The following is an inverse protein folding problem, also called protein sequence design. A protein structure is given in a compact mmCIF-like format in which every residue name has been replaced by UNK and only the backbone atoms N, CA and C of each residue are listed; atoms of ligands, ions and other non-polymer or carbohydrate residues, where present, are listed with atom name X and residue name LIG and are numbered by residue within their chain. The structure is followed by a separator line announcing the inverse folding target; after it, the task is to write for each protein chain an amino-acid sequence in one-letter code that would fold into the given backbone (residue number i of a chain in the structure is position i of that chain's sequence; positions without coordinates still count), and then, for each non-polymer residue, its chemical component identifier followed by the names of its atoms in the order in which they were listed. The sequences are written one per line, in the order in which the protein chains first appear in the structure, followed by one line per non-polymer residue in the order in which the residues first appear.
data_IF_237640116724
#
_entry.id   IF_237640116724
#
_cell.length_a   1.000
_cell.length_b   1.000
_cell.length_c   1.000
_cell.angle_alpha   90.00
_cell.angle_beta   90.00
_cell.angle_gamma   90.00
#
_symmetry.space_group_name_H-M   'P 1'
#
loop_
_entity.id
_entity.type
_entity.pdbx_description
1 polymer ?
#
# COMPACT_ATOMS: atom_id res chain seq x y z
N UNK A 1 -32.10 5.77 9.97
CA UNK A 1 -31.42 5.71 8.71
C UNK A 1 -32.35 5.07 7.26
N UNK A 2 -31.49 6.16 5.90
CA UNK A 2 -32.70 6.01 5.30
C UNK A 2 -32.99 4.84 4.57
N UNK A 3 -33.75 4.38 3.64
CA UNK A 3 -33.23 2.87 2.79
C UNK A 3 -33.04 3.24 1.50
N UNK A 4 -32.69 4.57 1.07
CA UNK A 4 -31.83 4.84 -0.13
C UNK A 4 -30.31 4.62 0.17
N UNK A 5 -29.73 4.62 1.46
CA UNK A 5 -28.43 4.03 1.56
C UNK A 5 -28.31 2.78 1.82
N UNK A 6 -29.24 1.98 1.41
CA UNK A 6 -29.17 0.82 1.54
C UNK A 6 -29.27 -0.67 -0.49
N UNK A 7 -29.86 0.88 -1.12
CA UNK A 7 -30.24 0.66 -2.60
C UNK A 7 -29.41 -0.01 -3.11
N UNK A 8 -29.40 -1.33 -3.64
CA UNK A 8 -28.28 -1.84 -4.79
C UNK A 8 -27.78 -0.92 -5.22
N UNK A 9 -28.66 0.11 -6.22
CA UNK A 9 -28.11 0.94 -6.85
C UNK A 9 -27.45 2.19 -6.74
N UNK A 10 -27.39 2.71 -5.54
CA UNK A 10 -26.65 3.65 -4.81
C UNK A 10 -25.04 3.09 -4.57
N UNK A 11 -25.22 1.62 -3.79
CA UNK A 11 -24.11 1.01 -3.82
C UNK A 11 -23.15 0.85 -5.05
N UNK A 12 -24.11 0.34 -6.09
CA UNK A 12 -23.04 0.11 -7.42
C UNK A 12 -22.57 1.68 -7.80
N UNK A 13 -23.57 2.60 -7.67
CA UNK A 13 -23.02 4.10 -8.12
C UNK A 13 -21.97 4.43 -7.79
N UNK A 14 -21.73 4.06 -5.82
CA UNK A 14 -20.15 4.36 -4.78
C UNK A 14 -19.14 3.96 -5.39
N UNK A 15 -19.24 2.42 -5.88
CA UNK A 15 -18.21 1.44 -6.21
C UNK A 15 -18.25 2.34 -7.77
N UNK A 16 -18.65 2.49 -8.32
CA UNK A 16 -18.27 3.13 -9.70
C UNK A 16 -17.65 3.99 -9.70
N UNK A 17 -18.00 5.05 -8.73
CA UNK A 17 -17.70 6.45 -8.77
C UNK A 17 -16.18 6.51 -7.98
N UNK A 18 -16.01 5.25 -7.17
CA UNK A 18 -14.66 5.12 -6.19
C UNK A 18 -13.56 4.53 -7.09
N UNK A 19 -14.32 3.65 -8.30
CA UNK A 19 -13.17 2.66 -9.44
C UNK A 19 -12.52 3.96 -10.43
N UNK A 20 -13.31 4.91 -10.94
CA UNK A 20 -13.42 6.26 -11.82
C UNK A 20 -12.13 7.09 -11.08
N UNK A 21 -12.53 7.61 -9.57
CA UNK A 21 -11.28 7.97 -9.15
C UNK A 21 -10.05 7.29 -9.07
N UNK A 22 -10.17 6.12 -8.34
CA UNK A 22 -9.12 5.33 -8.16
C UNK A 22 -8.13 5.42 -9.81
N UNK A 23 -8.97 5.19 -10.91
CA UNK A 23 -8.40 4.98 -12.49
C UNK A 23 -7.85 6.90 -12.46
N UNK A 24 -8.17 7.78 -12.28
CA UNK A 24 -7.99 9.43 -12.32
C UNK A 24 -6.62 9.21 -11.47
N UNK A 25 -6.22 8.58 -10.36
CA UNK A 25 -5.35 8.92 -9.11
C UNK A 25 -3.80 7.68 -10.07
N UNK A 26 -4.71 6.85 -10.43
CA UNK A 26 -3.15 5.91 -10.79
C UNK A 26 -3.04 6.34 -12.54
N UNK A 27 -3.82 6.88 -13.16
CA UNK A 27 -3.65 7.75 -14.60
C UNK A 27 -2.96 8.97 -14.88
N UNK A 28 -3.28 9.91 -13.42
CA UNK A 28 -2.64 11.56 -14.05
C UNK A 28 -1.71 11.79 -12.61
N UNK A 29 -0.77 12.47 -13.18
CA UNK A 29 -0.01 12.70 -11.63
C UNK A 29 -0.31 13.35 -10.87
N UNK A 30 -0.13 12.67 -10.21
CA UNK A 30 -0.39 13.69 -8.70
C UNK A 30 0.57 13.75 -7.38
N UNK A 31 -0.44 14.70 -7.38
CA UNK A 31 1.05 15.32 -5.61
C UNK A 31 2.21 14.13 -5.26
N UNK A 32 3.27 14.85 -4.45
CA UNK A 32 3.83 15.91 -4.71
C UNK A 32 4.90 16.20 -6.23
N UNK A 33 4.60 15.14 -7.06
CA UNK A 33 5.28 15.53 -7.80
C UNK A 33 4.61 16.64 -9.15
N UNK A 34 5.28 17.69 -8.35
CA UNK A 34 4.79 19.24 -9.64
C UNK A 34 5.22 19.24 -11.07
N UNK A 35 6.50 18.59 -10.99
CA UNK A 35 7.11 18.54 -12.07
C UNK A 35 6.39 17.76 -13.51
N UNK A 36 5.82 16.66 -13.01
CA UNK A 36 5.12 16.10 -14.35
C UNK A 36 3.77 16.58 -14.42
N UNK A 37 2.96 17.67 -13.36
CA UNK A 37 1.86 18.24 -13.23
C UNK A 37 2.06 19.10 -14.28
N UNK A 38 3.10 20.08 -14.07
CA UNK A 38 3.14 21.52 -14.98
C UNK A 38 3.52 20.96 -16.39
N UNK A 39 4.00 20.10 -16.19
CA UNK A 39 4.71 19.45 -17.94
C UNK A 39 3.36 19.21 -18.90
N UNK A 40 2.64 18.38 -18.04
CA UNK A 40 1.17 18.14 -18.61
C UNK A 40 0.26 19.14 -18.99
N UNK A 41 -0.02 20.05 -17.76
CA UNK A 41 -0.61 21.33 -18.15
C UNK A 41 -0.03 22.30 -18.90
N UNK A 42 1.25 22.59 -19.52
CA UNK A 42 2.27 23.01 -20.59
C UNK A 42 1.74 22.36 -21.64
N UNK A 43 1.51 21.15 -21.72
CA UNK A 43 1.31 20.30 -23.40
C UNK A 43 0.08 20.22 -23.37
N UNK A 44 -0.68 20.77 -22.48
CA UNK A 44 -2.54 20.32 -22.52
C UNK A 44 -3.12 21.38 -21.60
N UNK A 45 -3.00 22.77 -22.17
CA UNK A 45 -3.39 23.32 -21.05
C UNK A 45 -5.12 23.56 -20.71
N UNK A 46 -5.90 22.62 -21.36
CA UNK A 46 -7.63 22.73 -21.50
C UNK A 46 -7.44 21.72 -20.16
N UNK A 47 -6.61 20.35 -20.52
CA UNK A 47 -6.53 18.95 -19.51
C UNK A 47 -5.91 20.45 -17.85
N UNK A 48 -5.02 20.75 -17.93
CA UNK A 48 -4.70 21.62 -16.98
C UNK A 48 -5.32 22.33 -16.37
N UNK A 49 -6.40 23.35 -17.12
CA UNK A 49 -7.42 23.51 -16.35
C UNK A 49 -8.34 22.92 -15.72
N UNK A 50 -8.77 21.61 -16.12
CA UNK A 50 -9.68 20.44 -15.71
C UNK A 50 -9.10 20.01 -14.52
N UNK A 51 -8.22 19.66 -14.43
CA UNK A 51 -6.92 18.89 -13.56
C UNK A 51 -7.34 19.72 -11.90
N UNK A 52 -6.91 21.20 -12.55
CA UNK A 52 -7.09 22.55 -11.71
C UNK A 52 -8.74 22.54 -10.45
N UNK A 53 -9.66 22.23 -11.84
CA UNK A 53 -10.78 22.79 -11.23
C UNK A 53 -11.43 21.24 -10.60
N UNK A 54 -11.01 20.84 -10.90
CA UNK A 54 -11.50 18.98 -10.40
C UNK A 54 -10.77 18.89 -9.54
N UNK A 55 -9.54 19.02 -8.87
CA UNK A 55 -8.39 18.87 -7.98
C UNK A 55 -8.18 17.21 -8.47
N UNK A 56 -8.05 16.87 -9.94
CA UNK A 56 -7.66 15.26 -10.54
C UNK A 56 -5.80 15.41 -9.81
N UNK A 57 -5.17 16.16 -9.93
CA UNK A 57 -4.21 16.38 -9.21
C UNK A 57 -3.61 16.12 -8.03
N UNK A 58 -4.94 15.65 -7.21
CA UNK A 58 -5.05 15.62 -5.58
C UNK A 58 -6.21 14.49 -5.68
N UNK A 59 -6.75 13.69 -6.05
CA UNK A 59 -7.77 13.30 -6.21
C UNK A 59 -8.20 12.80 -4.85
N UNK A 60 -7.12 12.07 -3.97
CA UNK A 60 -7.44 11.48 -2.52
C UNK A 60 -8.18 12.34 -1.52
N UNK A 61 -7.84 13.49 -1.58
CA UNK A 61 -7.36 14.61 -1.30
C UNK A 61 -8.63 15.72 -1.85
N UNK A 62 -9.34 15.83 -2.69
CA UNK A 62 -10.29 16.44 -3.69
C UNK A 62 -11.31 16.12 -2.49
N UNK A 63 -12.90 17.26 -2.55
CA UNK A 63 -13.83 17.36 -1.83
C UNK A 63 -14.67 16.39 -2.54
N UNK A 64 -14.59 16.00 -3.98
CA UNK A 64 -16.11 15.39 -4.29
C UNK A 64 -15.39 13.62 -3.86
N UNK A 65 -14.57 13.59 -3.91
CA UNK A 65 -14.20 11.84 -4.02
C UNK A 65 -13.85 11.85 -1.87
N UNK A 66 -13.73 12.80 -1.26
CA UNK A 66 -13.95 12.93 0.12
C UNK A 66 -15.34 12.52 0.94
N UNK A 67 -15.93 13.30 -0.30
CA UNK A 67 -17.45 13.20 -0.37
C UNK A 67 -18.32 11.45 -0.69
N UNK A 68 -17.30 11.45 -1.58
CA UNK A 68 -17.96 10.19 -1.72
C UNK A 68 -17.57 8.78 -0.64
N UNK A 69 -16.46 9.19 -0.46
CA UNK A 69 -16.08 8.09 0.20
C UNK A 69 -16.57 7.96 1.55
N UNK A 70 -16.90 9.43 2.01
CA UNK A 70 -17.98 9.57 3.60
C UNK A 70 -19.36 8.81 3.24
N UNK A 71 -20.09 9.15 1.76
CA UNK A 71 -21.24 8.29 1.42
C UNK A 71 -20.78 6.92 1.84
N UNK A 72 -20.21 6.61 0.79
CA UNK A 72 -19.99 5.06 0.87
C UNK A 72 -19.61 4.18 2.23
N UNK A 73 -18.69 4.80 2.85
CA UNK A 73 -18.96 4.53 4.48
C UNK A 73 -20.17 4.84 5.55
N UNK A 74 -20.65 5.97 5.22
CA UNK A 74 -22.17 5.53 5.54
C UNK A 74 -22.85 4.65 5.23
N UNK A 75 -23.17 4.05 3.41
CA UNK A 75 -23.76 2.95 3.27
C UNK A 75 -23.55 2.01 4.05
N UNK A 76 -21.95 1.83 3.92
CA UNK A 76 -21.51 0.18 4.27
C UNK A 76 -21.75 -0.30 5.89
N UNK A 77 -21.81 0.97 6.59
CA UNK A 77 -22.45 0.97 7.95
C UNK A 77 -23.59 1.25 8.20
N UNK A 78 -24.68 1.61 7.38
CA UNK A 78 -26.10 1.00 7.00
C UNK A 78 -26.30 -0.46 6.99
N UNK A 79 -25.21 -1.13 6.18
CA UNK A 79 -25.66 -2.33 5.48
C UNK A 79 -24.73 -3.09 6.67
N UNK A 80 -23.96 -3.22 7.42
CA UNK A 80 -23.17 -3.60 8.60
C UNK A 80 -24.47 -3.72 9.66
N UNK A 81 -24.90 -2.98 10.08
CA UNK A 81 -25.72 -2.80 11.41
C UNK A 81 -27.00 -3.91 10.87
N UNK A 82 -27.79 -3.44 9.59
CA UNK A 82 -28.55 -4.40 9.41
C UNK A 82 -28.07 -6.04 9.22
N UNK A 83 -26.58 -5.97 8.87
CA UNK A 83 -26.16 -7.40 8.59
C UNK A 83 -26.95 -8.03 9.92
N UNK A 84 -25.62 -7.88 10.99
CA UNK A 84 -25.53 -8.23 12.20
C UNK A 84 -26.94 -8.11 13.08
N UNK A 85 -28.06 -7.33 12.93
CA UNK A 85 -29.37 -7.87 13.06
C UNK A 85 -29.75 -8.66 12.56
N UNK A 86 -29.80 -9.24 11.18
CA UNK A 86 -30.36 -10.32 10.47
C UNK A 86 -29.20 -11.23 11.09
N UNK A 87 -27.78 -11.42 11.46
CA UNK A 87 -27.76 -12.66 12.05
C UNK A 87 -28.07 -12.65 13.46
N UNK A 88 -28.45 -11.56 14.40
CA UNK A 88 -28.47 -11.94 15.81
C UNK A 88 -30.09 -12.99 15.52
N UNK A 89 -30.83 -12.00 14.79
CA UNK A 89 -32.46 -12.88 14.85
C UNK A 89 -32.44 -13.68 14.27
N UNK A 90 -31.80 -14.36 13.38
CA UNK A 90 -32.01 -15.77 12.77
C UNK A 90 -30.96 -16.76 13.42
N UNK A 91 -29.88 -16.40 14.35
CA UNK A 91 -28.79 -17.27 14.64
C UNK A 91 -29.49 -18.17 15.37
N UNK A 92 -30.37 -17.90 16.27
CA UNK A 92 -31.19 -19.39 17.29
C UNK A 92 -31.99 -20.02 16.73
N UNK A 93 -33.12 -19.25 15.71
CA UNK A 93 -34.67 -19.07 15.67
C UNK A 93 -34.39 -20.60 14.81
N UNK A 94 -35.42 -21.35 15.52
CA UNK A 94 -36.23 -22.53 15.27
C UNK A 94 -36.80 -22.28 13.80
N UNK A 95 -36.54 -23.21 12.57
CA UNK A 95 -37.45 -23.16 11.78
C UNK A 95 -38.94 -23.50 11.99
N UNK A 96 -40.37 -22.75 11.23
CA UNK A 96 -41.51 -23.24 11.62
C UNK A 96 -41.86 -24.11 10.35
N UNK A 97 -42.73 -24.87 10.63
CA UNK A 97 -43.31 -25.83 9.21
C UNK A 97 -44.08 -24.67 8.52
N UNK A 98 -44.59 -23.57 9.00
CA UNK A 98 -45.40 -22.95 8.03
C UNK A 98 -44.38 -21.99 6.74
N UNK A 99 -42.82 -22.15 7.00
CA UNK A 99 -42.32 -21.36 6.02
C UNK A 99 -41.41 -21.85 5.44
N UNK A 100 -41.65 -23.78 5.54
CA UNK A 100 -41.39 -24.38 4.30
C UNK A 100 -41.43 -24.49 3.07
N UNK A 101 -42.98 -23.95 2.85
CA UNK A 101 -43.95 -23.86 2.05
C UNK A 101 -42.98 -22.92 1.02
N UNK A 102 -42.33 -22.28 0.80
CA UNK A 102 -41.68 -21.04 -0.26
C UNK A 102 -40.31 -21.27 -0.43
N UNK A 103 -39.53 -22.79 0.21
CA UNK A 103 -38.53 -23.17 0.15
C UNK A 103 -38.11 -23.58 -1.14
N UNK A 104 -36.26 -24.07 -1.43
CA UNK A 104 -36.44 -23.89 -2.73
C UNK A 104 -36.53 -25.28 -3.44
N UNK A 105 -36.32 -26.26 -2.75
CA UNK A 105 -36.35 -28.06 -2.67
C UNK A 105 -37.71 -28.21 -1.93
N UNK A 106 -38.73 -28.95 -2.41
CA UNK A 106 -40.17 -29.57 -1.76
C UNK A 106 -40.39 -30.64 -2.55
N UNK A 107 -40.50 -31.77 -1.73
CA UNK A 107 -41.20 -32.71 -2.39
C UNK A 107 -42.38 -33.36 -1.39
N UNK A 108 -43.37 -33.84 -2.16
CA UNK A 108 -44.92 -34.33 -1.18
C UNK A 108 -44.56 -35.88 -1.41
N UNK A 109 -44.52 -36.87 -0.49
CA UNK A 109 -44.43 -38.23 -0.71
C UNK A 109 -45.33 -38.50 0.28
N UNK A 110 -46.78 -39.46 -0.23
CA UNK A 110 -47.96 -40.42 0.40
C UNK A 110 -47.08 -41.16 1.44
N UNK A 111 -47.67 -40.75 2.97
CA UNK A 111 -46.78 -41.81 4.04
C UNK A 111 -47.20 -43.21 3.51
N UNK A 112 -48.33 -44.12 2.57
CA UNK A 112 -48.31 -45.03 2.27
C UNK A 112 -46.65 -45.57 1.68
N UNK A 113 -46.16 -44.70 0.72
CA UNK A 113 -44.66 -45.05 0.77
C UNK A 113 -43.73 -44.49 0.79
N UNK A 114 -43.60 -43.91 2.60
CA UNK A 114 -42.76 -43.45 2.86
C UNK A 114 -42.76 -44.60 4.64
N UNK A 115 -40.97 -44.47 4.82
CA UNK A 115 -40.53 -45.06 6.02
C UNK A 115 -41.75 -44.84 7.19
N UNK A 116 -41.63 -45.40 8.18
CA UNK A 116 -42.09 -44.63 9.39
C UNK A 116 -41.81 -42.87 9.68
N UNK A 117 -42.74 -42.23 9.47
CA UNK A 117 -42.67 -40.62 9.37
C UNK A 117 -42.38 -40.55 11.01
N UNK A 118 -41.47 -39.03 11.21
CA UNK A 118 -40.95 -39.14 12.84
C UNK A 118 -42.11 -38.26 13.60
N UNK A 119 -42.82 -39.06 14.70
CA UNK A 119 -43.33 -38.66 15.38
C UNK A 119 -43.89 -37.08 15.79
N UNK A 120 -42.87 -36.07 15.38
CA UNK A 120 -42.78 -34.66 15.43
C UNK A 120 -42.20 -34.20 14.15
N UNK A 121 -42.19 -33.02 13.33
CA UNK A 121 -41.32 -32.20 12.79
C UNK A 121 -40.31 -32.38 12.98
N UNK A 122 -39.39 -32.60 12.02
CA UNK A 122 -37.57 -32.54 11.97
C UNK A 122 -37.24 -31.06 11.26
N UNK A 123 -36.26 -30.72 12.27
CA UNK A 123 -35.58 -29.34 11.45
C UNK A 123 -33.79 -30.23 11.24
N UNK A 124 -33.35 -29.56 10.81
CA UNK A 124 -31.54 -30.24 10.77
C UNK A 124 -31.35 -29.01 10.13
N UNK A 125 -30.44 -28.26 10.77
CA UNK A 125 -29.76 -26.41 10.10
C UNK A 125 -27.85 -27.08 10.21
N UNK A 126 -27.35 -27.20 8.60
CA UNK A 126 -26.26 -27.14 9.06
C UNK A 126 -25.62 -26.03 8.14
N UNK A 127 -23.96 -25.44 8.49
CA UNK A 127 -23.27 -24.59 8.18
C UNK A 127 -23.94 -23.32 8.23
N UNK A 128 -24.70 -23.19 9.89
CA UNK A 128 -24.85 -21.97 10.57
C UNK A 128 -23.68 -21.15 10.75
N UNK A 129 -22.42 -21.08 10.81
CA UNK A 129 -21.36 -20.23 10.94
C UNK A 129 -21.01 -19.46 9.73
N UNK A 130 -21.83 -20.01 8.14
CA UNK A 130 -21.31 -18.93 7.01
C UNK A 130 -22.63 -17.98 7.24
N UNK A 131 -23.29 -17.63 8.04
CA UNK A 131 -24.20 -16.44 8.05
C UNK A 131 -23.34 -15.44 8.49
N UNK A 132 -22.19 -15.49 9.34
CA UNK A 132 -21.36 -14.61 9.98
C UNK A 132 -20.33 -13.93 8.73
N UNK A 133 -20.30 -14.88 7.31
CA UNK A 133 -19.04 -14.55 6.55
C UNK A 133 -19.52 -13.02 5.86
N UNK A 134 -21.04 -12.93 5.53
CA UNK A 134 -21.01 -11.30 4.86
C UNK A 134 -21.04 -10.54 5.96
N UNK A 135 -21.25 -10.55 7.43
CA UNK A 135 -20.98 -9.41 8.08
C UNK A 135 -20.01 -9.31 8.02
N UNK A 136 -18.75 -9.88 8.76
CA UNK A 136 -17.54 -10.23 8.56
C UNK A 136 -16.71 -9.42 7.60
N UNK A 137 -17.04 -9.72 6.22
CA UNK A 137 -16.60 -9.24 4.81
C UNK A 137 -16.69 -7.93 5.29
N UNK A 138 -17.81 -7.31 5.00
CA UNK A 138 -18.19 -5.89 5.05
C UNK A 138 -17.53 -5.08 6.47
N UNK A 139 -16.93 -6.00 7.72
CA UNK A 139 -16.43 -5.67 8.43
C UNK A 139 -14.86 -5.17 8.63
N UNK A 140 -14.39 -6.60 7.78
CA UNK A 140 -12.98 -6.21 7.51
C UNK A 140 -12.81 -4.78 6.30
N UNK A 141 -14.06 -4.75 5.21
CA UNK A 141 -14.23 -3.39 4.20
C UNK A 141 -13.70 -2.01 5.06
N UNK A 142 -14.85 -1.89 5.90
CA UNK A 142 -15.02 -0.85 6.85
C UNK A 142 -13.84 -0.60 7.56
N UNK A 143 -13.12 -1.60 8.29
CA UNK A 143 -11.76 -1.05 8.60
C UNK A 143 -10.85 -1.14 7.62
N UNK A 144 -10.62 -1.17 6.58
CA UNK A 144 -9.91 -0.92 5.78
C UNK A 144 -10.27 0.88 5.24
N UNK A 145 -11.59 0.92 5.15
CA UNK A 145 -11.62 2.78 4.75
C UNK A 145 -11.46 3.07 6.15
N UNK A 146 -11.49 2.93 7.49
CA UNK A 146 -10.85 3.79 8.70
C UNK A 146 -9.72 3.90 8.44
N UNK A 147 -9.11 2.25 7.76
CA UNK A 147 -7.39 3.07 7.84
C UNK A 147 -6.73 3.33 7.06
N UNK A 148 -7.76 3.79 5.72
CA UNK A 148 -7.51 4.64 5.03
C UNK A 148 -7.78 6.60 5.34
N UNK A 149 -8.73 6.77 6.22
CA UNK A 149 -8.34 7.73 6.60
C UNK A 149 -7.52 8.18 7.37
N UNK A 150 -7.48 7.41 8.46
CA UNK A 150 -6.03 7.29 9.68
C UNK A 150 -4.83 7.78 8.67
N UNK A 151 -4.43 7.01 7.57
CA UNK A 151 -3.52 7.12 7.12
C UNK A 151 -3.45 9.05 6.54
N UNK A 152 -4.80 9.31 5.99
CA UNK A 152 -5.16 10.37 5.57
C UNK A 152 -4.76 11.93 6.67
N UNK A 153 -4.98 11.35 7.98
CA UNK A 153 -4.65 12.33 8.72
C UNK A 153 -3.67 12.29 9.60
N UNK A 154 -2.64 10.99 9.60
CA UNK A 154 -1.49 10.91 11.01
C UNK A 154 -0.40 10.31 10.01
N UNK A 155 -0.41 9.74 9.10
CA UNK A 155 0.57 9.54 7.85
C UNK A 155 1.64 10.39 8.08
N UNK A 156 2.80 10.25 8.16
CA UNK A 156 4.80 10.94 8.06
C UNK A 156 5.52 10.34 7.39
N UNK A 157 6.09 11.38 6.61
CA UNK A 157 7.57 10.62 5.43
C UNK A 157 8.27 11.46 5.24
N UNK A 158 9.55 11.04 5.79
CA UNK A 158 10.18 11.74 5.37
C UNK A 158 11.06 10.68 4.48
N UNK A 159 12.21 11.47 3.71
CA UNK A 159 12.81 11.04 2.56
C UNK A 159 14.46 11.91 2.74
N UNK A 160 15.18 11.17 2.46
CA UNK A 160 16.99 11.59 2.48
C UNK A 160 17.43 10.95 1.42
N UNK A 161 18.76 11.42 1.57
CA UNK A 161 19.63 10.92 0.70
C UNK A 161 20.99 10.43 1.35
N UNK A 162 21.20 9.41 1.57
CA UNK A 162 22.06 9.04 2.77
C UNK A 162 23.53 8.37 1.86
N UNK A 163 24.68 8.92 2.02
CA UNK A 163 25.86 8.27 1.54
C UNK A 163 26.63 7.49 2.90
N UNK A 164 27.48 6.27 1.98
CA UNK A 164 27.76 5.33 2.77
C UNK A 164 28.69 6.06 4.21
N UNK A 165 28.40 5.67 5.46
CA UNK A 165 29.03 6.35 6.11
C UNK A 165 28.51 7.16 6.80
N UNK A 166 27.25 8.53 6.38
CA UNK A 166 27.10 9.37 6.94
C UNK A 166 25.54 9.32 8.09
N UNK A 167 25.30 9.55 8.48
CA UNK A 167 24.42 10.07 9.62
C UNK A 167 23.49 10.69 9.29
N UNK A 168 21.98 10.36 9.48
CA UNK A 168 20.65 10.91 9.35
C UNK A 168 20.53 11.61 10.95
N UNK A 169 20.36 13.05 10.84
CA UNK A 169 19.98 13.48 12.45
C UNK A 169 18.61 13.13 12.90
N UNK A 170 18.64 13.24 14.15
CA UNK A 170 17.50 12.64 14.86
C UNK A 170 16.17 13.87 14.77
N UNK A 171 15.98 15.04 13.68
CA UNK A 171 15.37 16.18 13.31
C UNK A 171 14.72 15.89 12.31
N UNK A 172 13.29 16.71 12.12
CA UNK A 172 13.02 16.86 10.62
C UNK A 172 13.22 17.49 10.23
N UNK A 173 14.32 18.32 10.16
CA UNK A 173 15.09 18.99 9.21
C UNK A 173 16.21 18.20 8.79
N UNK A 174 16.38 17.19 8.89
CA UNK A 174 17.98 16.29 8.28
C UNK A 174 16.84 15.49 6.97
N UNK A 175 15.80 15.70 6.60
CA UNK A 175 15.13 15.40 5.26
C UNK A 175 15.08 16.44 4.52
N UNK A 176 15.35 15.69 3.04
CA UNK A 176 15.35 16.49 1.75
C UNK A 176 13.79 16.90 1.79
N UNK A 177 12.95 16.25 1.87
CA UNK A 177 12.07 16.27 1.55
C UNK A 177 10.75 15.20 2.46
N UNK A 178 9.50 15.95 2.77
CA UNK A 178 8.67 15.61 3.99
C UNK A 178 7.47 15.72 3.34
N UNK A 179 6.40 14.52 3.65
CA UNK A 179 5.00 14.53 3.94
C UNK A 179 4.54 14.46 4.87
N UNK A 180 3.03 14.60 5.41
CA UNK A 180 2.53 14.84 6.23
C UNK A 180 0.86 14.40 5.83
N UNK A 181 0.31 13.56 6.58
CA UNK A 181 -1.05 13.67 6.82
C UNK A 181 -1.83 15.02 6.93
N UNK A 182 -3.40 14.84 7.23
CA UNK A 182 -4.02 17.15 7.81
C UNK A 182 -3.63 16.97 9.00
N UNK A 183 -3.44 16.20 10.08
CA UNK A 183 -3.10 16.32 11.78
C UNK A 183 -1.61 15.50 11.85
N UNK A 184 -1.02 15.00 11.10
CA UNK A 184 0.66 14.26 11.15
C UNK A 184 1.20 15.86 11.20
N UNK A 185 2.24 14.91 12.54
CA UNK A 185 3.72 16.26 12.78
C UNK A 185 4.72 15.84 11.88
N UNK A 186 5.61 16.41 11.57
CA UNK A 186 6.94 16.04 10.97
C UNK A 186 7.44 14.93 11.74
N UNK A 187 8.15 13.84 10.53
CA UNK A 187 8.92 12.75 10.89
C UNK A 187 10.34 13.15 11.40
N UNK A 188 10.67 12.51 12.88
CA UNK A 188 11.91 12.56 13.22
C UNK A 188 12.12 11.27 13.25
N UNK A 189 13.51 10.75 13.35
CA UNK A 189 13.99 9.13 13.91
C UNK A 189 14.07 9.48 15.58
N UNK A 190 14.04 8.46 16.36
CA UNK A 190 14.42 8.25 17.87
C UNK A 190 15.85 8.63 18.54
N UNK A 191 16.69 8.13 16.94
CA UNK A 191 17.87 8.76 17.23
C UNK A 191 18.63 8.60 16.17
N UNK A 192 19.97 9.53 15.95
CA UNK A 192 20.54 9.03 14.63
C UNK A 192 21.10 8.14 14.08
N UNK A 193 20.58 7.65 12.77
CA UNK A 193 20.88 6.95 11.83
C UNK A 193 22.03 6.51 11.13
N UNK A 194 22.99 6.25 11.22
CA UNK A 194 24.18 5.64 10.53
C UNK A 194 24.22 4.92 9.40
N UNK A 195 24.25 5.23 7.84
CA UNK A 195 24.41 4.20 7.14
C UNK A 195 25.71 3.26 7.47
N UNK A 196 25.73 2.50 7.22
CA UNK A 196 27.41 1.85 8.18
C UNK A 196 27.36 1.32 6.33
N UNK A 197 26.66 0.76 5.91
CA UNK A 197 27.34 -0.33 4.75
C UNK A 197 26.06 -0.33 3.23
N UNK A 198 26.35 -0.42 2.17
CA UNK A 198 25.68 -0.41 0.99
C UNK A 198 25.79 -1.02 0.19
N UNK A 199 24.77 -2.15 -0.65
CA UNK A 199 25.13 -2.95 -1.30
C UNK A 199 23.89 -3.03 -2.06
N UNK A 200 24.62 -2.50 -3.54
CA UNK A 200 23.29 -3.12 -4.59
C UNK A 200 24.48 -3.88 -6.20
N UNK A 201 23.14 -5.23 -6.36
CA UNK A 201 23.46 -5.92 -6.56
C UNK A 201 23.06 -5.68 -8.18
N UNK A 202 23.40 -6.08 -9.13
CA UNK A 202 22.78 -5.62 -10.79
C UNK A 202 22.90 -6.99 -11.10
N UNK A 203 21.69 -7.07 -12.10
CA UNK A 203 21.35 -8.27 -13.58
C UNK A 203 22.77 -8.15 -14.55
N UNK A 204 23.09 -9.00 -15.13
CA UNK A 204 23.86 -8.92 -16.26
C UNK A 204 23.76 -7.99 -17.08
N UNK A 205 22.53 -7.47 -17.24
CA UNK A 205 22.10 -6.34 -18.07
C UNK A 205 22.45 -4.99 -17.99
N UNK A 206 22.91 -5.03 -16.85
CA UNK A 206 23.05 -3.71 -15.91
C UNK A 206 22.25 -3.22 -15.05
N UNK A 207 20.86 -3.77 -15.00
CA UNK A 207 19.41 -3.12 -14.61
C UNK A 207 20.29 -3.64 -13.08
N UNK A 208 19.33 -2.63 -11.98
CA UNK A 208 19.53 -2.49 -10.56
C UNK A 208 18.52 -4.29 -10.64
N UNK A 209 19.42 -4.71 -9.17
CA UNK A 209 18.37 -6.26 -8.62
C UNK A 209 18.31 -6.08 -7.83
N UNK A 210 18.94 -5.81 -6.63
CA UNK A 210 18.59 -5.58 -5.19
C UNK A 210 19.57 -4.38 -4.61
N UNK A 211 19.16 -3.45 -4.03
CA UNK A 211 20.17 -2.45 -2.84
C UNK A 211 19.33 -3.26 -1.59
N UNK A 212 20.43 -3.09 -0.80
CA UNK A 212 20.73 -3.61 0.39
C UNK A 212 21.31 -2.61 1.83
N UNK A 213 21.21 -2.07 2.67
CA UNK A 213 21.68 -0.93 3.60
C UNK A 213 22.00 -1.84 4.97
N UNK A 214 23.25 -1.59 5.39
CA UNK A 214 22.94 -1.91 7.15
C UNK A 214 22.87 -0.36 8.10
N UNK A 215 21.97 -0.17 8.84
CA UNK A 215 21.38 1.02 9.70
C UNK A 215 21.70 0.49 10.59
N UNK A 216 22.77 1.62 11.40
CA UNK A 216 22.65 1.49 12.94
C UNK A 216 22.07 2.77 13.33
N UNK A 217 21.37 2.66 14.97
CA UNK A 217 21.01 3.84 15.46
C UNK A 217 22.50 4.38 16.11
N UNK A 218 22.29 6.12 16.27
CA UNK A 218 23.53 6.24 17.46
C UNK A 218 23.32 6.27 18.96
N UNK A 219 23.80 6.21 19.80
CA UNK A 219 23.45 6.12 21.08
C UNK A 219 23.31 5.05 22.03
N UNK A 220 23.86 5.39 23.82
CA UNK A 220 23.66 4.21 24.12
C UNK A 220 22.02 3.98 24.33
N UNK A 221 21.58 2.29 24.61
CA UNK A 221 20.91 2.06 24.56
C UNK A 221 19.54 1.94 23.11
N UNK A 222 20.11 2.36 22.48
CA UNK A 222 19.33 2.78 20.60
C UNK A 222 19.81 1.45 19.89
N UNK A 223 18.89 0.47 20.45
CA UNK A 223 18.11 -0.58 19.22
C UNK A 223 19.40 -1.04 18.31
N UNK A 224 19.27 -2.24 18.06
CA UNK A 224 20.24 -3.08 16.89
C UNK A 224 20.46 -2.78 15.63
N UNK A 225 21.83 -2.87 15.12
CA UNK A 225 21.53 -2.88 13.15
C UNK A 225 20.63 -3.43 12.63
N UNK A 226 20.04 -2.93 11.72
CA UNK A 226 18.94 -3.45 11.00
C UNK A 226 19.47 -3.48 9.69
N UNK A 227 19.34 -4.58 8.99
CA UNK A 227 19.41 -4.45 7.38
C UNK A 227 18.25 -4.54 7.11
N UNK A 228 18.09 -3.47 5.70
CA UNK A 228 17.06 -3.08 5.00
C UNK A 228 17.11 -3.30 3.96
N UNK A 229 16.22 -3.52 2.84
CA UNK A 229 16.51 -4.06 1.61
C UNK A 229 15.18 -3.27 0.67
N UNK A 230 15.26 -2.87 -0.75
CA UNK A 230 14.60 -2.49 -1.35
C UNK A 230 13.55 -4.04 -1.19
N UNK A 231 11.98 -3.43 -0.89
CA UNK A 231 10.74 -3.85 -1.05
C UNK A 231 10.63 -5.23 0.39
N UNK A 232 12.02 -4.92 1.83
CA UNK A 232 11.96 -5.46 3.00
C UNK A 232 11.98 -3.99 4.09
N UNK A 233 11.60 -3.70 4.24
CA UNK A 233 11.22 -2.55 5.43
C UNK A 233 11.96 -2.67 6.77
N UNK A 234 12.63 -2.04 7.52
CA UNK A 234 12.63 -2.60 9.01
C UNK A 234 11.99 -1.50 9.67
N UNK A 235 11.48 -2.21 11.09
CA UNK A 235 10.89 -1.50 12.02
C UNK A 235 12.35 -0.65 12.67
N UNK A 236 12.50 0.70 12.96
CA UNK A 236 13.03 1.05 13.82
C UNK A 236 13.09 1.83 15.01
N UNK A 237 11.96 1.36 15.60
CA UNK A 237 10.99 2.35 16.97
C UNK A 237 10.17 2.85 16.86
N UNK A 238 9.22 3.06 17.38
CA UNK A 238 8.57 4.74 17.94
C UNK A 238 7.14 4.52 16.53
N UNK A 239 6.80 3.29 16.23
CA UNK A 239 6.09 3.19 14.95
C UNK A 239 6.57 3.70 13.52
N UNK A 240 7.89 3.79 13.53
CA UNK A 240 8.74 4.04 12.42
C UNK A 240 8.75 2.86 11.53
N UNK A 241 9.01 3.18 10.48
CA UNK A 241 9.85 1.94 9.74
C UNK A 241 10.71 2.99 8.30
N UNK A 242 11.94 2.16 8.32
CA UNK A 242 12.62 2.16 7.58
C UNK A 242 12.86 2.16 6.64
N UNK A 243 13.01 2.21 5.13
CA UNK A 243 13.01 1.68 3.85
C UNK A 243 14.13 2.37 2.55
N UNK A 244 14.21 1.50 2.01
CA UNK A 244 15.23 1.51 0.89
C UNK A 244 14.44 1.86 -0.56
N UNK A 245 14.67 3.12 -1.11
CA UNK A 245 13.97 2.94 -2.14
C UNK A 245 15.06 2.18 -2.91
N UNK A 246 14.29 1.89 -4.62
CA UNK A 246 15.76 1.32 -5.68
C UNK A 246 16.77 2.65 -6.56
N UNK A 247 16.53 3.58 -5.99
CA UNK A 247 17.23 4.53 -6.20
C UNK A 247 18.63 4.54 -5.68
N UNK A 248 19.42 4.05 -6.04
CA UNK A 248 20.80 3.55 -5.24
C UNK A 248 22.16 4.18 -6.43
N UNK A 249 23.17 5.28 -6.04
CA UNK A 249 23.93 4.94 -7.02
C UNK A 249 25.38 5.26 -6.37
N UNK A 250 26.58 6.05 -6.91
CA UNK A 250 28.27 6.44 -6.81
C UNK A 250 27.62 8.16 -6.98
N UNK A 251 28.51 8.77 -5.51
CA UNK A 251 29.04 9.88 -6.02
C UNK A 251 30.38 9.98 -5.71
N UNK A 252 30.86 11.25 -6.22
CA UNK A 252 32.37 11.53 -6.01
C UNK A 252 32.13 12.79 -4.74
N UNK A 253 32.45 12.79 -4.23
CA UNK A 253 33.17 13.58 -3.21
C UNK A 253 34.15 14.32 -2.77
N UNK A 254 33.66 16.28 -3.15
CA UNK A 254 35.12 16.89 -3.29
C UNK A 254 34.56 17.77 -2.05
N UNK A 255 35.88 18.29 -1.41
CA UNK A 255 35.80 19.32 -0.64
C UNK A 255 36.42 21.04 -1.71
N UNK A 256 35.43 21.90 -1.56
CA UNK A 256 35.95 23.16 -2.49
C UNK A 256 36.51 24.15 -1.20
N UNK A 257 37.97 24.43 -1.55
CA UNK A 257 38.05 25.59 -0.35
C UNK A 257 38.19 26.86 -0.83
N UNK A 258 37.96 27.93 -1.25
CA UNK A 258 37.92 28.65 -1.92
C UNK A 258 38.12 30.33 -0.66
N UNK A 259 37.83 31.43 -1.41
CA UNK A 259 37.76 32.52 -0.20
C UNK A 259 36.93 33.21 0.87
N UNK A 260 35.40 32.47 0.12
CA UNK A 260 34.54 32.34 0.94
C UNK A 260 34.51 31.46 2.07
N UNK A 261 35.20 30.45 1.75
CA UNK A 261 35.49 29.18 3.40
C UNK A 261 35.72 27.93 2.20
N UNK A 262 35.34 26.90 3.33
CA UNK A 262 35.62 25.69 2.80
C UNK A 262 33.96 25.01 2.69
N UNK A 263 33.66 23.96 1.69
CA UNK A 263 32.24 23.39 1.30
C UNK A 263 32.50 22.46 0.96
N UNK A 264 31.53 21.28 0.88
CA UNK A 264 31.69 19.83 0.25
C UNK A 264 30.99 20.05 -0.99
N UNK A 265 31.20 19.75 -1.87
CA UNK A 265 30.35 19.46 -2.69
C UNK A 265 30.63 17.85 -3.11
N UNK A 266 29.23 17.60 -3.27
CA UNK A 266 29.01 15.86 -4.08
C UNK A 266 28.41 16.22 -5.70
N UNK A 267 28.92 15.58 -6.44
CA UNK A 267 28.82 15.05 -7.58
C UNK A 267 28.03 13.68 -7.65
N UNK A 268 26.92 13.38 -8.22
CA UNK A 268 26.50 12.06 -8.71
C UNK A 268 26.63 11.54 -9.97
N UNK A 269 27.25 10.42 -9.84
CA UNK A 269 27.62 9.93 -10.90
C UNK A 269 26.85 8.83 -11.87
N UNK A 270 26.25 9.06 -13.18
CA UNK A 270 25.37 8.09 -13.71
C UNK A 270 26.17 7.15 -14.26
N UNK A 271 25.55 5.91 -14.73
CA UNK A 271 26.39 4.34 -15.55
C UNK A 271 26.19 5.18 -17.42
N UNK A 272 27.28 4.99 -17.34
CA UNK A 272 28.03 5.44 -18.75
C UNK A 272 28.56 4.26 -19.18
N UNK A 273 28.65 3.34 -20.57
CA UNK A 273 29.27 2.48 -21.54
C UNK A 273 30.62 2.95 -20.95
N UNK A 274 31.56 1.90 -20.66
CA UNK A 274 33.12 1.66 -19.37
C UNK A 274 33.23 2.73 -18.54
N UNK A 275 32.37 3.01 -17.69
CA UNK A 275 32.48 3.65 -16.42
C UNK A 275 31.43 4.50 -15.85
N UNK A 276 31.46 5.52 -15.25
CA UNK A 276 30.56 6.11 -14.78
C UNK A 276 30.84 7.98 -14.91
N UNK A 277 29.79 8.82 -15.05
CA UNK A 277 30.36 10.32 -15.29
C UNK A 277 29.04 10.96 -14.53
N UNK A 278 29.01 12.31 -14.26
CA UNK A 278 28.49 13.07 -13.13
C UNK A 278 29.48 14.72 -13.64
N UNK A 279 28.26 15.30 -13.16
CA UNK A 279 28.25 17.22 -13.69
C UNK A 279 27.65 17.96 -12.02
N UNK A 280 27.78 19.47 -11.55
CA UNK A 280 27.63 20.22 -10.94
C UNK A 280 27.58 21.38 -10.99
N UNK A 281 26.79 22.33 -10.78
CA UNK A 281 27.32 23.63 -10.58
C UNK A 281 27.50 24.13 -9.48
N UNK A 282 28.89 24.59 -9.39
CA UNK A 282 29.03 25.90 -8.32
C UNK A 282 28.71 26.43 -7.69
N UNK A 283 27.79 27.52 -8.62
CA UNK A 283 27.06 28.37 -8.25
C UNK A 283 27.61 29.65 -8.33
N UNK A 284 28.38 29.57 -9.11
CA UNK A 284 29.54 31.09 -9.73
C UNK A 284 30.11 30.76 -11.17
N UNK A 285 29.07 30.05 -11.72
CA UNK A 285 29.50 29.74 -13.56
C UNK A 285 30.32 29.00 -13.67
N UNK A 286 30.98 28.23 -12.56
CA UNK A 286 31.94 26.87 -12.61
C UNK A 286 31.14 25.28 -12.59
N UNK A 287 31.42 24.98 -13.25
CA UNK A 287 30.68 23.85 -14.06
C UNK A 287 31.99 22.41 -13.05
N UNK A 288 31.88 21.48 -12.30
CA UNK A 288 32.85 20.44 -12.14
C UNK A 288 31.96 19.39 -13.17
N UNK A 289 32.45 18.83 -13.73
CA UNK A 289 32.32 17.37 -14.45
C UNK A 289 33.65 16.39 -13.93
N UNK A 290 32.79 15.39 -14.04
CA UNK A 290 33.39 13.99 -13.03
C UNK A 290 33.51 12.83 -13.55
N UNK A 291 34.49 11.78 -13.69
CA UNK A 291 34.33 10.65 -14.38
C UNK A 291 34.98 9.60 -13.99
N UNK A 292 34.63 8.08 -13.74
CA UNK A 292 35.49 7.62 -13.05
C UNK A 292 35.18 6.27 -14.33
N UNK A 293 36.62 5.42 -14.46
CA UNK A 293 36.54 4.46 -15.90
C UNK A 293 35.91 3.34 -14.59
N UNK A 294 35.46 2.08 -15.38
CA UNK A 294 35.45 0.78 -14.74
C UNK A 294 36.55 0.09 -14.60
N UNK A 295 36.85 -0.56 -13.01
CA UNK A 295 38.12 -1.01 -13.29
C UNK A 295 39.53 -0.32 -12.43
N UNK A 296 38.68 0.93 -12.28
CA UNK A 296 39.97 2.38 -11.71
C UNK A 296 39.96 1.77 -10.08
N UNK A 297 41.50 2.50 -9.95
CA UNK A 297 41.60 2.24 -8.67
C UNK A 297 41.00 3.10 -7.51
N UNK A 298 40.06 3.85 -7.52
CA UNK A 298 38.98 4.45 -6.79
C UNK A 298 39.58 5.67 -7.42
N UNK A 299 39.73 6.57 -8.53
CA UNK A 299 40.33 7.62 -8.90
C UNK A 299 39.65 7.92 -9.45
N UNK A 300 38.93 8.92 -9.99
CA UNK A 300 38.54 10.36 -10.35
C UNK A 300 38.96 11.35 -11.82
N UNK A 301 39.06 11.33 -13.31
CA UNK A 301 38.89 12.14 -13.95
C UNK A 301 37.85 13.77 -13.91
N UNK A 302 38.56 14.59 -13.47
CA UNK A 302 38.08 16.12 -13.01
C UNK A 302 38.34 17.44 -13.77
N UNK A 303 37.60 17.48 -14.53
CA UNK A 303 37.23 19.08 -15.19
C UNK A 303 36.36 20.03 -14.73
N UNK A 304 37.29 21.02 -15.02
CA UNK A 304 36.83 22.52 -13.80
C UNK A 304 36.37 23.16 -15.00
N UNK A 305 35.42 23.87 -15.21
CA UNK A 305 35.43 24.63 -16.87
C UNK A 305 34.46 25.33 -16.62
N UNK A 306 34.34 26.92 -17.02
CA UNK A 306 33.58 28.20 -16.79
C UNK A 306 33.01 28.37 -18.14
N UNK A 307 32.03 27.85 -18.36
CA UNK A 307 31.38 28.22 -20.00
C UNK A 307 32.43 27.26 -20.75
N UNK A 308 32.84 28.14 -21.30
CA UNK A 308 33.69 26.75 -22.28
C UNK A 308 35.40 26.52 -22.19
N UNK A 309 35.77 27.50 -20.70
CA UNK A 309 36.83 27.70 -20.47
C UNK A 309 37.41 26.71 -19.49
N UNK A 310 38.55 25.95 -20.03
CA UNK A 310 38.86 24.94 -19.28
C UNK A 310 39.91 25.88 -18.06
N UNK A 311 39.48 25.32 -16.76
CA UNK A 311 39.82 26.27 -15.35
C UNK A 311 41.06 25.21 -14.78
N UNK A 312 40.62 23.86 -14.61
CA UNK A 312 41.46 22.86 -14.14
C UNK A 312 40.96 21.63 -15.10
N UNK A 313 41.96 20.54 -15.00
CA UNK A 313 42.15 19.32 -15.65
C UNK A 313 42.63 18.40 -15.31
N UNK A 314 42.44 17.05 -14.32
CA UNK A 314 43.03 16.22 -13.77
C UNK A 314 42.63 14.87 -13.38
N UNK A 315 43.13 13.90 -13.02
CA UNK A 315 42.76 12.79 -12.25
C UNK A 315 42.92 12.82 -11.17
N UNK A 316 42.37 12.31 -10.15
CA UNK A 316 42.62 12.63 -8.65
C UNK A 316 42.41 11.42 -8.05
N UNK A 317 42.94 11.27 -7.16
CA UNK A 317 42.96 9.80 -6.04
C UNK A 317 42.55 10.59 -4.87
N UNK A 318 41.45 9.71 -3.48
CA UNK A 318 41.34 10.29 -2.30
C UNK A 318 42.31 11.08 -1.87
N UNK A 319 42.25 12.28 -1.42
CA UNK A 319 43.10 12.99 -0.69
C UNK A 319 44.00 13.97 -1.36
N UNK A 320 43.90 13.77 -2.85
CA UNK A 320 44.32 14.66 -3.91
C UNK A 320 43.63 16.01 -4.13
N UNK A 321 44.20 16.99 -4.52
CA UNK A 321 43.65 18.24 -4.72
C UNK A 321 43.85 19.14 -6.24
N UNK A 322 43.27 19.66 -7.15
CA UNK A 322 43.23 20.48 -8.23
C UNK A 322 42.80 21.52 -7.94
N UNK A 323 43.86 22.62 -8.25
CA UNK A 323 43.90 24.30 -8.21
C UNK A 323 42.50 24.60 -9.06
N UNK A 324 41.61 25.04 -8.18
CA UNK A 324 40.34 25.85 -9.09
C UNK A 324 40.03 27.08 -9.81
N UNK A 325 41.12 27.80 -9.62
CA UNK A 325 41.02 28.85 -9.89
C UNK A 325 42.14 29.59 -8.35
N UNK A 326 42.39 30.97 -8.94
CA UNK A 326 42.90 31.83 -8.31
C UNK A 326 42.61 31.62 -6.58
N UNK A 327 43.31 31.16 -5.50
CA UNK A 327 43.01 30.83 -4.12
C UNK A 327 41.70 29.98 -3.86
N UNK A 328 41.58 29.19 -5.00
CA UNK A 328 40.81 28.08 -4.82
C UNK A 328 41.40 26.69 -4.65
N UNK A 329 41.39 25.49 -4.29
CA UNK A 329 41.72 24.10 -4.16
C UNK A 329 40.18 23.24 -3.79
N UNK A 330 40.41 22.65 -5.20
CA UNK A 330 39.54 21.42 -4.86
C UNK A 330 39.72 20.46 -4.47
N UNK A 331 39.50 19.34 -3.43
CA UNK A 331 40.00 18.41 -3.12
C UNK A 331 38.96 17.18 -3.17
N UNK A 332 39.62 16.20 -3.57
CA UNK A 332 38.88 14.80 -3.96
C UNK A 332 38.41 13.95 -2.53
N UNK A 333 37.84 13.92 -2.05
CA UNK A 333 37.33 12.95 -0.76
C UNK A 333 37.21 11.46 -1.04
N UNK A 334 36.66 11.18 -2.09
CA UNK A 334 36.84 9.37 -2.79
C UNK A 334 35.31 9.33 -3.32
N UNK A 335 35.03 8.27 -3.93
CA UNK A 335 33.52 7.67 -4.09
C UNK A 335 33.08 7.52 -2.85
N UNK A 336 31.98 7.42 -2.75
CA UNK A 336 30.16 7.18 -1.75
C UNK A 336 29.66 6.27 -2.67
N UNK A 337 29.17 5.66 -1.96
CA UNK A 337 27.72 4.82 -2.59
C UNK A 337 26.74 5.25 -1.96
N UNK A 338 25.88 5.97 -2.37
CA UNK A 338 24.61 6.30 -1.67
C UNK A 338 23.16 6.05 -2.26
N UNK A 339 22.39 5.85 -1.07
CA UNK A 339 20.62 5.36 -1.21
C UNK A 339 19.50 6.38 -0.93
N UNK A 340 18.52 6.09 -1.69
CA UNK A 340 17.70 7.18 -1.15
C UNK A 340 16.87 6.28 -0.07
N UNK A 341 16.54 7.15 0.66
CA UNK A 341 16.44 6.58 2.56
C UNK A 341 15.01 6.94 3.19
N UNK A 342 13.97 6.05 2.61
CA UNK A 342 12.71 6.89 3.78
C UNK A 342 11.74 6.17 4.72
N UNK A 343 11.63 6.76 5.75
CA UNK A 343 11.16 7.42 7.17
C UNK A 343 10.06 7.21 7.11
N UNK A 344 9.16 6.39 7.14
CA UNK A 344 7.48 6.58 7.42
C UNK A 344 6.89 6.33 8.87
N UNK A 345 5.90 6.97 9.51
CA UNK A 345 5.11 6.74 9.97
C UNK A 345 3.67 6.68 9.87
N UNK A 346 3.12 5.23 9.93
CA UNK A 346 1.70 4.93 9.29
C UNK A 346 0.77 4.11 10.49
N UNK A 347 0.21 4.67 11.54
CA UNK A 347 -0.56 4.09 12.45
C UNK A 347 -1.36 3.30 11.69
N UNK A 348 -2.08 3.21 10.92
CA UNK A 348 -2.86 3.05 9.66
C UNK A 348 -2.95 1.42 9.56
N UNK A 349 -1.77 1.39 9.66
CA UNK A 349 -0.91 0.09 8.89
C UNK A 349 -1.47 -1.48 9.47
N UNK A 350 -1.43 -1.52 10.65
CA UNK A 350 -1.88 -2.36 11.66
C UNK A 350 -3.48 -2.82 11.45
N UNK A 351 -4.20 -1.77 11.41
CA UNK A 351 -6.02 -1.72 10.85
C UNK A 351 -6.10 -2.50 9.49
N UNK A 352 -5.33 -1.41 8.80
CA UNK A 352 -5.43 -2.06 7.24
C UNK A 352 -4.97 -3.47 7.04
N UNK A 353 -4.02 -4.53 7.54
CA UNK A 353 -3.89 -5.31 7.54
C UNK A 353 -5.08 -6.78 8.58
N UNK A 354 -5.35 -5.99 9.16
CA UNK A 354 -6.96 -6.38 9.93
C UNK A 354 -8.07 -6.44 9.41
N UNK A 355 -7.99 -5.33 8.48
CA UNK A 355 -9.35 -5.36 7.91
C UNK A 355 -9.42 -6.32 6.52
N UNK A 356 -7.91 -6.14 6.23
CA UNK A 356 -8.26 -7.06 5.05
C UNK A 356 -7.80 -8.66 5.23
N UNK A 357 -7.49 -8.82 6.30
CA UNK A 357 -7.82 -10.59 6.99
C UNK A 357 -9.27 -11.11 7.08
N UNK A 358 -9.82 -10.02 8.07
CA UNK A 358 -11.36 -10.04 8.40
C UNK A 358 -12.34 -10.16 6.93
N UNK A 359 -11.90 -9.67 5.84
CA UNK A 359 -12.52 -9.39 4.88
C UNK A 359 -12.14 -10.78 3.74
N UNK A 360 -10.98 -10.76 3.77
CA UNK A 360 -10.94 -12.89 3.87
C UNK A 360 -11.42 -13.89 4.26
N UNK A 361 -11.14 -13.60 5.40
CA UNK A 361 -11.97 -14.58 6.69
C UNK A 361 -13.65 -15.01 6.41
N UNK A 362 -14.21 -13.81 5.97
CA UNK A 362 -15.22 -13.55 5.72
C UNK A 362 -16.14 -14.29 4.38
N UNK A 363 -14.77 -13.80 3.08
CA UNK A 363 -15.25 -14.35 2.05
C UNK A 363 -15.22 -16.03 2.58
N UNK A 364 -14.25 -16.37 2.82
CA UNK A 364 -14.05 -18.02 2.93
C UNK A 364 -15.55 -18.42 3.98
N UNK A 365 -15.91 -18.09 4.96
CA UNK A 365 -16.97 -17.84 6.00
C UNK A 365 -17.69 -18.28 5.05
N UNK A 366 -18.49 -17.32 4.59
CA UNK A 366 -19.50 -17.25 3.13
C UNK A 366 -19.65 -18.21 2.29
N UNK A 367 -18.81 -18.93 1.80
CA UNK A 367 -18.54 -19.95 0.39
C UNK A 367 -18.35 -20.91 0.98
N UNK A 368 -17.82 -21.52 2.14
CA UNK A 368 -17.09 -22.19 2.57
C UNK A 368 -18.19 -23.48 3.39
N UNK A 369 -18.94 -22.30 4.17
CA UNK A 369 -19.65 -22.78 5.02
C UNK A 369 -21.41 -22.36 4.91
N UNK A 370 -21.90 -22.84 3.63
CA UNK A 370 -23.56 -22.19 3.44
C UNK A 370 -24.44 -22.74 4.24
N UNK A 371 -25.19 -22.13 5.08
CA UNK A 371 -26.35 -22.46 5.37
C UNK A 371 -27.56 -23.12 4.83
N UNK A 372 -27.44 -24.54 5.51
CA UNK A 372 -28.84 -25.29 5.07
C UNK A 372 -29.80 -25.52 6.04
N UNK A 373 -30.64 -25.57 5.43
CA UNK A 373 -32.18 -26.26 6.72
C UNK A 373 -32.58 -26.91 5.43
N UNK A 374 -32.79 -28.20 6.59
CA UNK A 374 -33.59 -29.69 5.50
C UNK A 374 -34.58 -29.42 6.67
N UNK A 375 -36.13 -29.79 6.52
CA UNK A 375 -37.33 -29.96 6.78
C UNK A 375 -37.92 -31.64 6.72
N UNK A 376 -38.62 -32.32 7.73
CA UNK A 376 -39.16 -33.22 7.46
C UNK A 376 -40.01 -33.13 7.68
N UNK A 377 -41.54 -33.06 7.85
CA UNK A 377 -42.80 -33.08 8.09
C UNK A 377 -43.94 -33.24 8.25
N UNK A 378 -44.99 -34.02 8.39
CA UNK A 378 -46.20 -34.52 8.02
C UNK A 378 -47.17 -33.52 7.67
N UNK A 379 -47.86 -33.27 6.72
CA UNK A 379 -49.13 -32.55 6.78
C UNK A 379 -50.13 -33.70 6.01
N UNK A 380 -51.04 -33.92 6.78
CA UNK A 380 -51.98 -34.50 6.55
C UNK A 380 -51.63 -36.21 5.95
N UNK A 381 -51.96 -36.47 4.73
CA UNK A 381 -51.64 -37.82 4.56
C UNK A 381 -50.19 -37.79 4.04
N UNK A 382 -49.60 -36.85 3.87
CA UNK A 382 -47.96 -36.58 2.82
C UNK A 382 -46.82 -36.19 3.94
N UNK A 383 -46.10 -37.06 4.12
CA UNK A 383 -44.48 -36.79 4.41
C UNK A 383 -44.21 -35.03 2.91
N UNK A 384 -43.89 -33.97 3.80
CA UNK A 384 -43.36 -32.68 3.20
C UNK A 384 -42.13 -33.10 3.49
N UNK A 385 -41.24 -32.96 3.06
CA UNK A 385 -39.45 -32.91 2.39
C UNK A 385 -39.02 -31.62 1.73
N UNK A 386 -38.41 -30.90 2.50
CA UNK A 386 -37.71 -29.72 1.99
C UNK A 386 -36.56 -29.51 2.41
N UNK A 387 -36.16 -28.54 1.69
CA UNK A 387 -34.71 -28.10 1.51
C UNK A 387 -34.38 -26.79 1.00
N UNK A 388 -33.74 -25.72 1.97
CA UNK A 388 -33.54 -24.64 1.53
C UNK A 388 -31.96 -24.61 1.80
N UNK A 389 -31.04 -23.49 0.64
CA UNK A 389 -30.06 -22.84 0.60
C UNK A 389 -29.63 -22.11 0.76
N UNK A 390 -29.08 -21.23 1.89
CA UNK A 390 -29.06 -19.70 1.39
C UNK A 390 -28.71 -18.81 0.40
N UNK A 391 -27.45 -19.92 -0.11
CA UNK A 391 -26.56 -19.26 -1.41
C UNK A 391 -26.79 -20.79 -2.07
N UNK A 392 -26.09 -20.36 -3.69
CA UNK A 392 -26.13 -21.67 -4.69
C UNK A 392 -27.32 -22.82 -4.35
N UNK A 393 -28.30 -22.50 -4.47
CA UNK A 393 -29.51 -23.58 -4.26
C UNK A 393 -28.90 -24.71 -5.57
N UNK A 394 -28.93 -24.50 -7.10
CA UNK A 394 -28.48 -25.69 -7.74
C UNK A 394 -27.46 -26.60 -7.37
N UNK A 395 -26.11 -26.54 -6.19
CA UNK A 395 -25.65 -27.17 -5.99
C UNK A 395 -26.19 -28.07 -4.89
N UNK A 396 -27.51 -27.52 -4.63
CA UNK A 396 -27.95 -28.78 -3.46
C UNK A 396 -28.60 -29.65 -4.52
N UNK A 397 -29.32 -29.55 -5.06
CA UNK A 397 -30.10 -30.28 -6.19
C UNK A 397 -30.10 -31.85 -5.49
N UNK A 398 -29.06 -32.47 -5.87
CA UNK A 398 -28.16 -33.69 -5.39
C UNK A 398 -28.28 -34.21 -4.11
N UNK A 399 -28.25 -33.03 -3.11
CA UNK A 399 -28.66 -33.25 -1.90
C UNK A 399 -29.79 -33.75 -1.36
N UNK A 400 -30.76 -33.08 -1.58
CA UNK A 400 -32.02 -32.69 -1.67
C UNK A 400 -33.05 -34.29 -2.49
N UNK A 401 -32.20 -34.87 -3.44
CA UNK A 401 -32.71 -35.84 -4.00
C UNK A 401 -32.36 -37.03 -3.72
N UNK A 402 -30.78 -37.01 -3.07
CA UNK A 402 -30.76 -37.92 -1.93
C UNK A 402 -31.82 -38.08 -0.24
N UNK A 403 -31.88 -37.05 -0.23
CA UNK A 403 -32.90 -37.36 0.73
C UNK A 403 -33.94 -37.59 0.51
N UNK A 404 -34.51 -36.99 -0.51
CA UNK A 404 -36.12 -37.93 -1.16
C UNK A 404 -36.21 -39.01 -0.67
N UNK A 405 -34.84 -40.00 -1.85
CA UNK A 405 -34.78 -41.18 -1.76
C UNK A 405 -34.43 -42.39 -0.75
N UNK A 406 -33.72 -41.51 0.68
CA UNK A 406 -33.69 -42.41 1.94
C UNK A 406 -34.87 -41.97 2.80
N UNK A 407 -35.89 -41.57 1.91
CA UNK A 407 -37.32 -42.14 2.48
C UNK A 407 -38.48 -42.51 2.01
N UNK A 408 -37.90 -42.53 0.31
CA UNK A 408 -39.03 -43.59 -0.06
C UNK A 408 -38.50 -45.06 0.09
N UNK A 409 -39.85 -45.93 0.35
CA UNK A 409 -39.27 -47.23 0.22
C UNK A 409 -40.03 -47.95 -0.98
N UNK A 410 -39.13 -48.76 -1.76
CA UNK A 410 -39.16 -49.28 -3.05
C UNK A 410 -40.13 -49.97 -2.81
#
# INVERSE_FOLDING_TARGET
MSAWLRSGRVIVAEILGLGVGALFAAGLPQEPDRASIADLASRRPALGHLLAALGLHRVVTSWWFLALVALATASLVAVQIDQWRRVFRTWGRAVSPGEVRGWSYRAELPLSRCRPAPPAPSFRTTGRIGQLGSPIFHLGLLLVVVAGLLRLLFFGEGVAVLGEGETLAATPSAFAATRTGLLGGPVATRAPLRLEALSAERYDSGALKQVTAVVAPLGAGVGARRTVSVNDPASIGGGLTLSIDPDAGEAALFSLRDPLGERAVRVDLDAVPGGRKGRVDLGDGRELRVRSRDGDDGSVEVRLVRGQALLGFGRLRAAEGLAAGPGAVLGFLGLRRWATVRVERDPSRPLFFLGVALAVAGVLLMFGWVRVDTAVVVEGQSLVLALRAQRFPALYAERFERLRRSWEVE
#
